data_IF_918268063114
#
_entry.id   IF_918268063114
#
_cell.length_a   1.000
_cell.length_b   1.000
_cell.length_c   1.000
_cell.angle_alpha   90.00
_cell.angle_beta   90.00
_cell.angle_gamma   90.00
#
_symmetry.space_group_name_H-M   'P 1'
#
loop_
_entity.id
_entity.type
_entity.pdbx_description
1 polymer ?
#
# COMPACT_ATOMS: atom_id res chain seq x y z
N UNK A 1 8.11 18.48 17.99
CA UNK A 1 7.88 17.58 16.39
C UNK A 1 6.57 18.77 16.06
N UNK A 2 6.72 18.93 14.70
CA UNK A 2 5.73 19.41 14.08
C UNK A 2 4.48 18.33 14.17
N UNK A 3 3.49 18.75 14.87
CA UNK A 3 2.23 17.74 15.14
C UNK A 3 1.23 18.06 13.90
N UNK A 4 1.57 17.61 13.04
CA UNK A 4 0.93 17.24 11.18
C UNK A 4 -0.16 16.88 11.75
N UNK A 5 -1.76 17.16 11.35
CA UNK A 5 -3.02 16.56 11.19
C UNK A 5 -3.11 16.76 9.77
N UNK A 6 -3.45 15.05 9.13
CA UNK A 6 -3.68 15.06 7.86
C UNK A 6 -5.46 14.68 7.94
N UNK A 7 -5.57 15.62 6.68
CA UNK A 7 -7.06 15.29 6.61
C UNK A 7 -7.34 13.88 6.53
N UNK A 8 -9.05 13.61 7.43
CA UNK A 8 -9.32 12.21 6.83
C UNK A 8 -9.20 11.77 5.47
N UNK A 9 -9.15 11.96 4.38
CA UNK A 9 -9.71 11.74 3.35
C UNK A 9 -8.27 11.01 2.95
N UNK A 10 -6.86 11.87 2.79
CA UNK A 10 -5.56 12.07 3.28
C UNK A 10 -5.25 10.56 3.83
N UNK A 11 -5.64 10.68 5.23
CA UNK A 11 -5.57 9.46 5.90
C UNK A 11 -6.20 7.92 5.63
N UNK A 12 -7.48 8.09 4.89
CA UNK A 12 -7.86 6.93 4.67
C UNK A 12 -7.43 6.40 3.30
N UNK A 13 -6.46 7.47 1.88
CA UNK A 13 -5.94 6.72 1.09
C UNK A 13 -4.66 6.29 1.35
N UNK A 14 -4.18 6.51 2.52
CA UNK A 14 -2.95 5.64 3.43
C UNK A 14 -3.06 4.44 4.00
N UNK A 15 -4.43 3.99 4.67
CA UNK A 15 -5.01 2.75 5.09
C UNK A 15 -5.40 1.78 4.10
N UNK A 16 -5.58 2.29 2.95
CA UNK A 16 -6.03 1.55 1.76
C UNK A 16 -5.01 1.30 1.31
N UNK A 17 -3.80 2.37 1.18
CA UNK A 17 -2.57 1.66 0.61
C UNK A 17 -1.75 0.59 1.38
N UNK A 18 -1.77 0.56 3.04
CA UNK A 18 -1.53 -0.51 3.90
C UNK A 18 -2.10 -1.42 3.43
N UNK A 19 -3.42 -1.43 3.49
CA UNK A 19 -3.98 -2.78 3.10
C UNK A 19 -3.84 -3.34 1.85
N UNK A 20 -3.66 -2.33 0.71
CA UNK A 20 -3.40 -3.11 -0.59
C UNK A 20 -1.76 -3.45 -0.87
N UNK A 21 -1.05 -3.28 -0.17
CA UNK A 21 0.42 -3.16 0.09
C UNK A 21 0.57 -4.82 0.70
N UNK A 22 -0.20 -4.74 2.48
CA UNK A 22 -0.57 -6.27 2.75
C UNK A 22 -1.04 -7.45 2.03
N UNK A 23 -2.24 -7.32 0.93
CA UNK A 23 -2.74 -7.90 0.19
C UNK A 23 -1.69 -8.26 -0.92
N UNK A 24 -1.19 -7.60 -1.52
CA UNK A 24 0.12 -8.08 -2.33
C UNK A 24 1.02 -8.41 -1.81
N UNK A 25 1.56 -8.67 -0.59
CA UNK A 25 2.39 -9.11 -0.01
C UNK A 25 1.63 -10.93 0.38
N UNK A 26 0.59 -10.76 0.72
CA UNK A 26 -0.17 -12.38 1.21
C UNK A 26 -0.32 -13.22 -0.44
N UNK A 27 -0.43 -12.52 -1.61
CA UNK A 27 -1.06 -13.40 -2.59
C UNK A 27 0.59 -13.41 -3.24
N UNK A 28 1.27 -12.23 -3.53
CA UNK A 28 3.10 -12.72 -3.57
C UNK A 28 3.67 -13.94 -3.11
N UNK A 29 3.40 -14.52 -1.93
CA UNK A 29 3.78 -15.36 -1.18
C UNK A 29 3.29 -16.73 -1.29
N UNK A 30 2.44 -17.11 -1.88
CA UNK A 30 1.37 -17.90 -2.39
C UNK A 30 1.74 -18.11 -3.78
N UNK A 31 2.47 -17.60 -4.73
CA UNK A 31 2.93 -17.60 -6.06
C UNK A 31 4.34 -18.23 -5.67
N UNK A 32 4.63 -19.83 -6.92
CA UNK A 32 5.18 -20.21 -6.95
C UNK A 32 6.69 -19.48 -7.59
N UNK A 33 7.81 -20.25 -7.23
CA UNK A 33 8.79 -19.10 -7.65
C UNK A 33 9.22 -19.23 -8.95
N UNK A 34 8.98 -18.66 -9.68
CA UNK A 34 9.40 -18.14 -10.92
C UNK A 34 10.68 -19.04 -11.96
N UNK A 35 11.19 -19.47 -10.54
CA UNK A 35 13.02 -20.25 -11.17
C UNK A 35 12.49 -21.55 -11.11
N UNK A 36 11.59 -21.84 -10.40
CA UNK A 36 11.06 -23.21 -10.13
C UNK A 36 9.48 -23.64 -10.92
N UNK A 37 8.69 -22.40 -11.57
CA UNK A 37 8.37 -22.53 -12.91
C UNK A 37 9.33 -22.82 -14.04
N UNK A 38 9.98 -22.14 -13.83
CA UNK A 38 11.05 -22.65 -15.37
C UNK A 38 12.28 -23.64 -15.73
N UNK A 39 12.25 -23.75 -14.06
CA UNK A 39 12.67 -25.77 -14.05
C UNK A 39 11.55 -26.78 -13.86
N UNK A 40 10.47 -26.33 -14.17
CA UNK A 40 9.38 -27.28 -14.46
C UNK A 40 9.24 -28.05 -13.12
N UNK A 41 9.74 -27.68 -12.01
CA UNK A 41 9.46 -27.88 -10.87
C UNK A 41 8.03 -27.67 -9.83
N UNK A 42 7.61 -26.53 -10.31
CA UNK A 42 6.16 -26.29 -10.48
C UNK A 42 5.26 -25.99 -11.18
N UNK A 43 4.15 -25.94 -11.02
CA UNK A 43 3.06 -25.38 -12.35
C UNK A 43 2.87 -23.90 -12.10
N UNK A 44 2.41 -23.15 -13.51
CA UNK A 44 2.47 -21.52 -13.54
C UNK A 44 0.87 -21.41 -12.60
N UNK A 45 0.51 -20.59 -11.69
CA UNK A 45 -0.54 -19.83 -11.49
C UNK A 45 -1.28 -18.66 -11.72
N UNK A 46 -1.87 -18.81 -12.89
CA UNK A 46 -2.01 -17.79 -13.47
C UNK A 46 -3.21 -16.88 -13.40
N UNK A 47 -3.95 -17.60 -11.97
CA UNK A 47 -5.03 -16.71 -11.55
C UNK A 47 -4.87 -16.27 -9.95
N UNK A 48 -4.14 -16.66 -9.59
CA UNK A 48 -3.21 -15.88 -8.45
C UNK A 48 -2.41 -14.55 -9.29
N UNK A 49 -1.16 -14.64 -10.27
CA UNK A 49 -0.92 -13.81 -10.59
C UNK A 49 -1.36 -12.91 -11.28
N UNK A 50 -2.87 -13.26 -12.47
CA UNK A 50 -3.52 -12.01 -12.11
C UNK A 50 -4.21 -11.13 -11.02
N UNK A 51 -4.50 -11.83 -9.77
CA UNK A 51 -4.88 -11.33 -8.25
C UNK A 51 -3.46 -10.27 -7.86
N UNK A 52 -3.00 -10.46 -8.11
CA UNK A 52 -1.28 -10.10 -7.53
C UNK A 52 -0.97 -8.74 -8.70
N UNK A 53 -1.35 -8.96 -9.88
CA UNK A 53 -1.14 -7.91 -11.02
C UNK A 53 -2.55 -6.81 -10.27
N UNK A 54 -3.77 -7.13 -10.21
CA UNK A 54 -4.84 -5.77 -9.94
C UNK A 54 -4.65 -5.33 -8.17
N UNK A 55 -4.25 -6.35 -7.41
CA UNK A 55 -3.64 -6.06 -6.08
C UNK A 55 -2.56 -4.50 -6.23
N UNK A 56 -1.19 -4.90 -7.27
CA UNK A 56 -0.53 -4.28 -7.40
C UNK A 56 -1.24 -2.78 -8.24
N UNK A 57 -1.63 -2.72 -9.22
CA UNK A 57 -2.66 -2.02 -9.99
C UNK A 57 -3.31 -0.91 -8.94
N UNK A 58 -4.14 -1.06 -7.51
CA UNK A 58 -4.66 -1.01 -7.03
C UNK A 58 -3.85 -0.08 -5.89
N UNK A 59 -3.44 -0.38 -5.08
CA UNK A 59 -1.97 -0.20 -4.42
C UNK A 59 -1.05 1.03 -5.58
N UNK A 60 -0.64 1.04 -7.09
CA UNK A 60 -0.29 2.09 -7.46
C UNK A 60 -1.06 3.29 -7.52
N UNK A 61 -2.57 2.72 -7.80
CA UNK A 61 -3.78 4.18 -8.23
C UNK A 61 -3.02 4.82 -6.00
N UNK A 62 -3.54 4.18 -5.91
CA UNK A 62 -3.53 4.77 -4.07
C UNK A 62 -2.08 5.25 -3.71
N UNK A 63 -1.08 5.06 -4.06
CA UNK A 63 0.07 5.73 -3.97
C UNK A 63 0.21 7.40 -5.01
N UNK A 64 -0.62 7.67 -6.47
CA UNK A 64 -0.49 8.39 -7.25
C UNK A 64 -1.84 9.56 -6.52
N UNK A 65 -2.44 8.89 -5.61
CA UNK A 65 -3.80 9.34 -5.19
C UNK A 65 -3.03 10.12 -3.85
N UNK A 66 -2.23 9.86 -3.18
CA UNK A 66 -2.06 10.00 -1.89
C UNK A 66 -1.17 11.39 -2.42
N UNK A 67 -0.21 11.16 -3.30
CA UNK A 67 0.90 12.03 -3.83
C UNK A 67 0.47 13.16 -4.13
N UNK A 68 -0.54 13.35 -5.14
CA UNK A 68 -1.60 14.03 -5.96
C UNK A 68 -2.22 14.81 -4.82
N UNK A 69 -2.13 14.67 -3.69
CA UNK A 69 -2.75 14.97 -2.65
C UNK A 69 -2.52 16.80 -2.01
N UNK A 70 -4.01 17.77 -2.61
CA UNK A 70 -3.10 18.84 -2.15
C UNK A 70 -2.33 19.55 -0.73
N UNK A 71 -3.15 18.60 0.13
CA UNK A 71 -2.47 18.55 1.49
C UNK A 71 -1.05 18.77 1.44
N UNK A 72 -0.27 18.62 0.23
CA UNK A 72 1.28 18.32 0.23
C UNK A 72 1.89 19.06 0.21
N UNK A 73 1.20 20.25 -0.35
CA UNK A 73 1.58 21.52 -0.51
C UNK A 73 1.94 22.37 0.68
N UNK A 74 1.13 21.98 1.45
CA UNK A 74 0.67 22.89 2.96
C UNK A 74 1.38 22.80 4.13
N UNK A 75 2.69 21.64 3.85
CA UNK A 75 3.32 21.07 4.69
C UNK A 75 4.91 21.36 4.29
N UNK A 76 5.07 22.19 5.47
CA UNK A 76 6.59 22.47 5.40
C UNK A 76 8.41 21.61 5.67
N UNK A 77 7.63 20.20 5.74
CA UNK A 77 8.62 19.25 5.98
C UNK A 77 7.75 17.89 5.50
N UNK A 78 7.45 17.81 4.00
CA UNK A 78 6.83 16.69 3.54
C UNK A 78 7.36 15.10 4.30
N UNK A 79 8.45 14.96 4.58
CA UNK A 79 9.25 13.70 4.72
C UNK A 79 8.45 13.63 6.17
N UNK A 80 8.71 14.29 7.11
CA UNK A 80 7.62 14.37 8.62
C UNK A 80 6.41 14.33 8.78
N UNK A 81 5.66 15.18 7.40
CA UNK A 81 4.26 15.19 7.52
C UNK A 81 3.60 13.28 6.93
N UNK A 82 4.70 13.06 6.13
CA UNK A 82 4.66 11.61 5.70
C UNK A 82 4.68 10.18 6.96
N UNK A 83 6.07 10.83 7.65
CA UNK A 83 5.85 9.87 8.91
C UNK A 83 4.80 10.04 10.05
N UNK A 84 4.22 10.77 9.81
CA UNK A 84 2.68 11.55 10.25
C UNK A 84 1.81 10.57 10.41
N UNK A 85 1.49 10.87 8.92
CA UNK A 85 0.71 10.46 7.83
C UNK A 85 0.30 8.69 8.09
N UNK A 86 1.79 7.98 8.28
CA UNK A 86 1.69 6.64 8.22
C UNK A 86 1.52 5.82 9.58
N UNK A 87 2.14 6.68 10.60
CA UNK A 87 1.92 6.22 12.02
C UNK A 87 0.16 6.79 12.17
N UNK A 88 -0.38 7.59 11.82
CA UNK A 88 -1.71 7.78 12.27
C UNK A 88 -2.45 7.02 11.20
N UNK A 89 -2.10 6.66 10.26
CA UNK A 89 -2.89 5.42 9.46
C UNK A 89 -2.76 4.36 10.09
N UNK A 90 -1.45 3.67 10.77
CA UNK A 90 -1.43 2.13 11.30
C UNK A 90 -2.17 2.54 12.44
N UNK A 91 -2.46 3.45 13.56
CA UNK A 91 -2.65 3.37 14.90
C UNK A 91 -4.47 3.32 14.33
N UNK A 92 -5.33 3.95 13.40
CA UNK A 92 -6.75 3.10 12.98
C UNK A 92 -6.61 2.41 12.71
N UNK A 93 -5.60 1.93 11.51
CA UNK A 93 -6.07 -0.04 11.60
C UNK A 93 -6.14 -0.51 12.36
N UNK A 94 -5.51 -0.92 14.11
CA UNK A 94 -5.12 -1.26 14.81
C UNK A 94 -6.83 -0.82 15.88
N UNK A 95 -6.94 0.20 15.94
CA UNK A 95 -8.41 0.52 16.93
C UNK A 95 -9.72 0.10 16.00
N UNK A 96 -9.37 -0.18 15.09
CA UNK A 96 -10.84 -0.93 13.95
C UNK A 96 -11.25 -2.27 14.65
N UNK A 97 -12.48 -2.20 14.95
CA UNK A 97 -13.27 -3.72 15.97
C UNK A 97 -12.96 -4.42 14.62
#
# INVERSE_FOLDING_TARGET
MADYDPPSDLLQLKQDFLLADAECGEIGRLIQSGVAVLALEAEPDPERQAQLEDARARRLDLVERIHRHEWWSTVDNRYKADAALLQAAKEQLVTRP
#
